data_IF_254863160899
#
_entry.id   IF_254863160899
#
_cell.length_a   1.000
_cell.length_b   1.000
_cell.length_c   1.000
_cell.angle_alpha   90.00
_cell.angle_beta   90.00
_cell.angle_gamma   90.00
#
_symmetry.space_group_name_H-M   'P 1'
#
loop_
_entity.id
_entity.type
_entity.pdbx_description
1 polymer ?
#
# COMPACT_ATOMS: atom_id res chain seq x y z
N UNK A 1 -14.71 -8.10 -8.27
CA UNK A 1 -13.51 -8.67 -9.64
C UNK A 1 -13.94 -8.89 -10.76
N UNK A 2 -13.03 -8.98 -11.70
CA UNK A 2 -13.63 -9.14 -13.08
C UNK A 2 -12.89 -11.03 -13.48
N UNK A 3 -13.72 -11.94 -14.06
CA UNK A 3 -13.76 -12.95 -14.21
C UNK A 3 -13.35 -13.36 -16.03
N UNK A 4 -12.38 -13.55 -16.65
CA UNK A 4 -11.93 -14.24 -17.92
C UNK A 4 -12.39 -15.48 -18.11
N UNK A 5 -13.31 -15.19 -19.05
CA UNK A 5 -13.36 -16.73 -19.69
C UNK A 5 -12.94 -16.90 -21.45
N UNK A 6 -13.61 -17.92 -22.19
CA UNK A 6 -12.67 -18.59 -23.60
C UNK A 6 -12.83 -17.19 -24.51
N UNK A 7 -13.99 -16.48 -24.01
CA UNK A 7 -14.38 -15.48 -25.06
C UNK A 7 -13.93 -14.10 -24.69
N UNK A 8 -13.03 -13.88 -23.62
CA UNK A 8 -12.43 -12.65 -23.30
C UNK A 8 -11.57 -12.65 -24.60
N UNK A 9 -11.52 -11.29 -24.76
CA UNK A 9 -10.35 -11.06 -25.70
C UNK A 9 -9.41 -9.92 -25.02
N UNK A 10 -8.00 -9.99 -24.99
CA UNK A 10 -7.15 -8.90 -24.68
C UNK A 10 -6.03 -8.54 -25.99
N UNK A 11 -6.20 -7.29 -25.44
CA UNK A 11 -5.20 -6.57 -26.87
C UNK A 11 -4.63 -5.40 -26.14
N UNK A 12 -3.30 -4.98 -26.52
CA UNK A 12 -2.68 -3.82 -26.41
C UNK A 12 -3.34 -2.43 -26.81
N UNK A 13 -3.33 -1.46 -25.94
CA UNK A 13 -3.55 -0.42 -26.28
C UNK A 13 -2.36 0.80 -26.96
N UNK A 14 -2.11 0.41 -28.33
CA UNK A 14 -1.17 1.56 -28.89
C UNK A 14 -1.24 2.79 -28.73
N UNK A 15 -2.37 3.23 -28.32
CA UNK A 15 -2.87 5.03 -28.08
C UNK A 15 -3.99 4.79 -26.87
N UNK A 16 -2.64 5.06 -25.54
CA UNK A 16 -2.46 4.74 -24.71
C UNK A 16 -3.40 6.23 -24.16
N UNK A 17 -3.99 6.47 -23.40
CA UNK A 17 -4.61 7.99 -23.65
C UNK A 17 -3.28 8.65 -22.37
N UNK A 18 -2.65 9.41 -22.28
CA UNK A 18 -1.36 10.27 -21.50
C UNK A 18 -1.89 10.35 -19.87
N UNK A 19 -3.43 10.93 -19.78
CA UNK A 19 -4.10 10.68 -18.53
C UNK A 19 -4.63 9.38 -18.04
N UNK A 20 -4.36 8.32 -18.78
CA UNK A 20 -4.81 6.83 -18.24
C UNK A 20 -3.84 6.73 -16.68
N UNK A 21 -4.44 5.97 -15.88
CA UNK A 21 -3.94 6.05 -14.43
C UNK A 21 -3.02 4.70 -14.48
N UNK A 22 -1.79 4.84 -14.25
CA UNK A 22 -1.25 3.70 -13.97
C UNK A 22 -1.10 2.99 -12.89
N UNK A 23 -1.51 3.51 -11.49
CA UNK A 23 -2.12 3.09 -10.39
C UNK A 23 -3.27 3.82 -10.09
N UNK A 24 -4.32 2.99 -9.10
CA UNK A 24 -4.98 4.07 -8.66
C UNK A 24 -4.89 3.69 -6.95
N UNK A 25 -5.36 4.51 -6.09
CA UNK A 25 -4.97 4.26 -4.57
C UNK A 25 -6.12 4.96 -3.57
N UNK A 26 -6.59 4.19 -2.77
CA UNK A 26 -7.78 4.27 -2.11
C UNK A 26 -7.45 5.06 -0.75
N UNK A 27 -6.63 6.20 -1.05
CA UNK A 27 -5.64 6.55 0.30
C UNK A 27 -6.97 6.90 1.65
N UNK A 28 -6.13 6.29 2.52
CA UNK A 28 -6.92 6.33 4.30
C UNK A 28 -5.88 7.40 5.22
N UNK A 29 -6.14 8.72 5.26
CA UNK A 29 -5.19 9.14 6.26
C UNK A 29 -4.47 8.96 7.36
N UNK A 30 -3.25 8.54 8.17
CA UNK A 30 -2.92 8.17 8.90
C UNK A 30 -4.03 8.31 10.19
N UNK A 31 -4.35 9.41 10.78
CA UNK A 31 -4.68 9.13 11.72
C UNK A 31 -6.18 8.70 12.01
N UNK A 32 -6.83 8.11 10.85
CA UNK A 32 -7.92 7.30 10.63
C UNK A 32 -7.53 5.76 10.82
N UNK A 33 -6.09 5.55 10.81
CA UNK A 33 -6.11 3.81 11.25
C UNK A 33 -6.34 3.34 12.35
N UNK A 34 -6.57 3.61 13.41
CA UNK A 34 -6.93 3.72 14.33
C UNK A 34 -8.24 2.98 14.49
N UNK A 35 -9.05 3.45 13.14
CA UNK A 35 -10.80 2.67 13.71
C UNK A 35 -10.93 1.86 12.26
N UNK A 36 -8.97 1.22 11.78
CA UNK A 36 -9.30 0.24 11.14
C UNK A 36 -9.02 -1.27 11.89
N UNK A 37 -8.48 -1.14 13.15
CA UNK A 37 -8.06 -1.78 14.19
C UNK A 37 -8.99 -3.71 14.23
N UNK A 38 -9.81 -3.29 14.02
CA UNK A 38 -11.00 -3.98 14.58
C UNK A 38 -11.85 -4.14 13.04
N UNK A 39 -11.06 -3.83 11.87
CA UNK A 39 -11.91 -4.23 10.87
C UNK A 39 -11.95 -4.85 9.96
N UNK A 40 -12.91 -5.79 9.09
CA UNK A 40 -12.70 -6.97 8.32
C UNK A 40 -12.23 -5.95 7.30
N UNK A 41 -11.94 -5.07 6.76
CA UNK A 41 -10.84 -4.57 5.30
C UNK A 41 -9.24 -5.15 6.01
N UNK A 42 -9.11 -5.29 4.99
CA UNK A 42 -7.64 -6.57 5.14
C UNK A 42 -6.37 -5.63 4.54
N UNK A 43 -6.48 -4.66 3.68
CA UNK A 43 -5.73 -3.77 2.75
C UNK A 43 -6.21 -2.03 3.09
N UNK A 44 -5.06 -1.28 3.24
CA UNK A 44 -5.79 0.07 3.50
C UNK A 44 -4.38 0.84 2.41
N UNK A 45 -4.70 1.84 1.61
CA UNK A 45 -3.44 2.43 1.17
C UNK A 45 -2.85 3.80 1.89
N UNK A 46 -1.96 4.13 2.29
CA UNK A 46 -1.68 5.20 2.83
C UNK A 46 -0.59 5.77 1.92
N UNK A 47 -0.21 7.30 2.35
CA UNK A 47 0.94 8.14 1.74
C UNK A 47 1.27 9.28 2.46
N UNK A 48 2.45 8.79 3.06
CA UNK A 48 3.15 9.85 3.94
C UNK A 48 4.87 10.30 3.43
N UNK A 49 5.24 11.34 4.16
CA UNK A 49 6.73 11.46 4.29
C UNK A 49 7.71 10.78 4.95
N UNK A 50 8.22 9.68 4.55
CA UNK A 50 9.29 8.97 5.18
C UNK A 50 10.56 10.36 6.33
N UNK A 51 9.88 9.89 7.25
CA UNK A 51 10.65 10.83 8.77
C UNK A 51 11.81 10.19 9.22
N UNK A 52 11.72 8.42 9.03
CA UNK A 52 12.56 7.79 9.48
C UNK A 52 12.35 6.12 9.01
N UNK A 53 13.75 5.63 8.91
CA UNK A 53 13.81 3.92 8.55
C UNK A 53 14.94 3.29 9.67
N UNK A 54 14.24 2.38 10.30
CA UNK A 54 15.54 1.54 11.00
C UNK A 54 16.26 0.68 9.88
N UNK A 55 17.49 0.29 11.23
CA UNK A 55 18.38 -0.30 10.32
C UNK A 55 17.80 -2.10 9.84
N UNK A 56 18.06 -2.87 8.80
CA UNK A 56 17.34 -3.77 8.58
C UNK A 56 17.76 -5.05 9.67
N UNK A 57 16.73 -5.60 10.43
CA UNK A 57 17.33 -7.03 11.41
C UNK A 57 16.73 -8.28 10.64
N UNK A 58 17.11 -9.48 10.98
CA UNK A 58 16.63 -10.53 10.69
C UNK A 58 15.52 -11.07 12.04
N UNK A 59 14.47 -11.33 11.81
CA UNK A 59 13.47 -11.60 12.58
C UNK A 59 12.87 -13.14 12.45
N UNK A 60 12.56 -14.04 13.28
CA UNK A 60 11.93 -15.33 13.40
C UNK A 60 10.71 -15.13 13.44
N UNK A 61 10.06 -15.70 12.50
CA UNK A 61 8.17 -16.10 12.18
C UNK A 61 7.89 -17.37 14.19
N UNK A 62 6.65 -16.85 13.91
CA UNK A 62 6.32 -18.38 14.99
C UNK A 62 6.47 -19.57 14.23
N UNK A 63 6.34 -19.63 12.96
CA UNK A 63 6.76 -21.30 12.27
C UNK A 63 8.31 -21.17 12.29
N UNK A 64 9.10 -20.02 12.83
CA UNK A 64 10.33 -20.60 12.99
C UNK A 64 11.69 -19.76 11.40
N UNK A 65 10.62 -19.52 10.35
CA UNK A 65 11.38 -19.07 9.10
C UNK A 65 11.86 -17.44 9.78
N UNK A 66 13.24 -16.99 9.36
CA UNK A 66 13.95 -16.04 8.99
C UNK A 66 13.67 -14.91 7.93
N UNK A 67 13.26 -13.96 8.64
CA UNK A 67 13.29 -12.96 7.40
C UNK A 67 13.66 -11.61 7.66
N UNK A 68 14.10 -10.81 6.99
CA UNK A 68 14.33 -9.42 6.73
C UNK A 68 13.16 -8.60 7.17
N UNK A 69 13.72 -7.54 8.11
CA UNK A 69 12.24 -6.62 8.96
C UNK A 69 13.33 -5.36 8.95
N UNK A 70 12.69 -3.78 8.15
CA UNK A 70 12.87 -2.74 8.86
C UNK A 70 11.25 -2.40 9.06
N UNK A 71 11.53 -1.13 10.28
CA UNK A 71 10.78 -0.22 10.57
C UNK A 71 10.80 0.93 9.32
N UNK A 72 9.75 1.52 8.78
CA UNK A 72 9.68 2.84 8.27
C UNK A 72 8.82 3.78 8.94
N UNK A 73 8.86 4.81 9.28
CA UNK A 73 8.31 6.51 10.00
C UNK A 73 7.72 6.98 8.93
N UNK A 74 6.15 6.92 9.13
CA UNK A 74 5.81 7.30 8.20
C UNK A 74 4.97 9.43 8.90
N UNK A 75 4.24 10.65 7.77
CA UNK A 75 3.93 11.44 8.72
C UNK A 75 3.56 12.07 7.38
N UNK A 76 1.74 12.25 7.56
CA UNK A 76 1.21 12.50 6.45
C UNK A 76 0.96 14.14 6.73
N UNK A 77 0.59 14.94 5.47
CA UNK A 77 0.79 16.58 5.70
C UNK A 77 -0.16 17.21 7.00
N UNK A 78 -0.93 16.61 7.49
CA UNK A 78 -1.79 17.20 8.95
C UNK A 78 -0.74 17.31 9.73
N UNK A 79 0.69 17.59 9.91
CA UNK A 79 1.51 18.13 10.96
C UNK A 79 2.80 18.50 10.53
N UNK A 80 2.75 19.03 9.59
CA UNK A 80 3.15 20.14 8.67
C UNK A 80 3.21 21.58 9.55
N UNK A 81 2.12 22.00 9.70
CA UNK A 81 1.71 23.39 9.99
C UNK A 81 1.77 23.85 11.46
N UNK A 82 1.88 22.96 12.14
CA UNK A 82 2.31 23.25 13.96
C UNK A 82 2.93 23.82 14.42
#
# INVERSE_FOLDING_TARGET
>A
MIELNKRTQIRDAHNQPPDFPKYTFSLTPIENLPDYVRSRVRFLDVIGKIIGVSDAAMVYTKAGDAMMRRVVHLQDLKYVYL
#
